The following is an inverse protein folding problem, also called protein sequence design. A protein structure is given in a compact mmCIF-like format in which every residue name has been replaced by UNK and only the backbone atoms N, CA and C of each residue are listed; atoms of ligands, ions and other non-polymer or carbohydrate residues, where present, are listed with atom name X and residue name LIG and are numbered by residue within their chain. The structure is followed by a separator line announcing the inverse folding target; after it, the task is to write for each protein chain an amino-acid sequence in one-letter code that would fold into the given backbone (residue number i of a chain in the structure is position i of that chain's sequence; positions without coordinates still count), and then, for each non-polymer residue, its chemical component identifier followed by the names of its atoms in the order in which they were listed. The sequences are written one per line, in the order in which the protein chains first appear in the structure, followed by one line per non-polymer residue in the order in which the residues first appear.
data_IF_927721649903
#
_entry.id   IF_927721649903
#
_cell.length_a   1.000
_cell.length_b   1.000
_cell.length_c   1.000
_cell.angle_alpha   90.00
_cell.angle_beta   90.00
_cell.angle_gamma   90.00
#
_symmetry.space_group_name_H-M   'P 1'
#
loop_
_entity.id
_entity.type
_entity.pdbx_description
1 polymer ?
#
# COMPACT_ATOMS: atom_id res chain seq x y z
N UNK A 1 -2.28 -30.08 13.25
CA UNK A 1 -2.71 -30.23 12.15
C UNK A 1 -2.89 -28.47 11.65
N UNK A 2 -1.66 -28.20 11.26
CA UNK A 2 -1.20 -26.65 10.83
C UNK A 2 -2.15 -26.13 9.79
N UNK A 3 -1.85 -24.77 9.27
CA UNK A 3 -2.03 -24.53 8.38
C UNK A 3 -3.73 -23.64 8.14
N UNK A 4 -3.78 -21.73 8.31
CA UNK A 4 -3.21 -21.23 7.21
C UNK A 4 -3.45 -19.65 7.81
N UNK A 5 -2.09 -19.20 8.11
CA UNK A 5 -1.44 -18.02 8.16
C UNK A 5 -2.35 -17.27 6.85
N UNK A 6 -3.42 -16.30 7.00
CA UNK A 6 -4.20 -15.18 6.28
C UNK A 6 -3.59 -13.98 7.18
N UNK A 7 -2.66 -13.04 6.57
CA UNK A 7 -2.55 -11.58 7.29
C UNK A 7 -3.71 -11.22 7.12
N UNK A 8 -5.59 -11.60 8.06
CA UNK A 8 -6.60 -10.74 8.22
C UNK A 8 -5.93 -9.33 8.14
N UNK A 9 -6.17 -8.57 7.34
CA UNK A 9 -5.81 -6.94 7.51
C UNK A 9 -6.72 -6.47 8.50
N UNK A 10 -6.06 -6.16 9.71
CA UNK A 10 -6.43 -5.51 10.77
C UNK A 10 -8.00 -4.88 10.15
N UNK A 11 -9.13 -5.28 10.98
CA UNK A 11 -10.26 -4.71 10.84
C UNK A 11 -10.43 -2.88 11.39
N UNK A 12 -9.99 -2.68 10.95
CA UNK A 12 -9.27 -0.94 11.16
C UNK A 12 -9.90 -0.37 10.11
N UNK A 13 -10.03 1.11 10.63
CA UNK A 13 -10.21 2.33 9.53
C UNK A 13 -8.88 2.42 8.90
N UNK A 14 -8.79 2.45 7.54
CA UNK A 14 -8.17 2.88 6.57
C UNK A 14 -6.47 3.96 7.27
N UNK A 15 -5.72 3.89 6.67
CA UNK A 15 -4.45 4.43 7.92
C UNK A 15 -3.57 4.51 6.48
N UNK A 16 -3.49 4.37 5.38
CA UNK A 16 -2.80 4.72 4.11
C UNK A 16 -3.84 5.02 2.74
N UNK A 17 -3.12 5.97 1.78
CA UNK A 17 -3.57 5.96 0.64
C UNK A 17 -2.65 5.86 -0.44
N UNK A 18 -2.69 5.18 -1.63
CA UNK A 18 -1.77 5.03 -2.54
C UNK A 18 -2.19 6.24 -3.97
N UNK A 19 -0.97 6.84 -4.04
CA UNK A 19 -0.84 7.78 -5.26
C UNK A 19 -0.05 7.11 -6.13
N UNK A 20 -0.15 7.53 -7.17
CA UNK A 20 0.25 7.40 -8.91
C UNK A 20 -0.24 5.94 -9.28
N UNK A 21 0.18 5.26 -10.19
CA UNK A 21 0.32 4.33 -10.84
C UNK A 21 -1.50 3.39 -11.08
N UNK A 22 -1.91 2.03 -11.31
CA UNK A 22 -2.62 1.56 -11.69
C UNK A 22 -4.02 1.53 -10.29
N UNK A 23 -3.25 2.01 -8.50
CA UNK A 23 -4.15 1.96 -7.52
C UNK A 23 -3.91 2.89 -7.37
N UNK A 24 -4.08 4.36 -7.82
CA UNK A 24 -4.27 5.70 -7.43
C UNK A 24 -5.84 6.04 -6.66
N UNK A 25 -5.62 6.93 -5.57
CA UNK A 25 -6.62 6.73 -4.37
C UNK A 25 -7.25 5.42 -4.07
N UNK A 26 -6.87 4.49 -3.92
CA UNK A 26 -7.04 3.42 -3.25
C UNK A 26 -7.04 3.75 -1.40
N UNK A 27 -7.31 3.46 -0.33
CA UNK A 27 -7.13 3.17 0.73
C UNK A 27 -6.93 2.19 1.15
N UNK A 28 -5.80 1.80 2.51
CA UNK A 28 -5.65 0.53 2.69
C UNK A 28 -5.07 0.70 3.91
N UNK A 29 -5.46 -0.57 4.98
CA UNK A 29 -4.97 -0.41 6.22
C UNK A 29 -3.37 -1.52 6.22
N UNK A 30 -2.80 -0.16 6.91
CA UNK A 30 -1.41 -1.14 6.66
C UNK A 30 -0.87 -1.41 8.35
N UNK A 31 -0.21 -2.27 8.72
CA UNK A 31 0.33 -2.74 9.78
C UNK A 31 1.34 -1.91 10.07
N UNK A 32 2.48 -1.33 9.37
CA UNK A 32 3.81 -0.62 9.28
C UNK A 32 4.07 0.12 8.20
N UNK A 33 3.33 1.63 8.79
CA UNK A 33 3.29 2.50 8.04
C UNK A 33 4.35 3.26 7.24
N UNK A 34 5.84 2.73 7.35
CA UNK A 34 6.76 3.05 7.25
C UNK A 34 7.95 2.29 6.21
N UNK A 35 7.14 0.78 6.17
CA UNK A 35 7.55 0.26 5.04
C UNK A 35 6.75 0.24 3.20
N UNK A 36 7.59 -0.12 2.38
CA UNK A 36 7.39 -0.07 1.00
C UNK A 36 6.02 -1.22 0.82
N UNK A 37 4.91 -1.17 0.06
CA UNK A 37 3.98 -2.13 0.09
C UNK A 37 4.07 -2.50 -1.55
N UNK A 38 4.27 -3.60 -1.58
CA UNK A 38 4.19 -4.56 -3.03
C UNK A 38 2.84 -4.80 -3.01
N UNK A 39 2.34 -4.37 -4.02
CA UNK A 39 0.43 -4.94 -4.82
C UNK A 39 0.63 -4.89 -5.73
N UNK A 40 -0.04 -6.58 -5.97
CA UNK A 40 -0.18 -6.95 -7.25
C UNK A 40 -1.53 -7.05 -7.67
N UNK A 41 -1.50 -7.21 -9.06
CA UNK A 41 -3.04 -7.85 -9.06
C UNK A 41 -3.60 -8.83 -9.33
N UNK A 42 -4.15 -9.72 -8.32
CA UNK A 42 -4.32 -11.59 -8.66
C UNK A 42 -3.33 -12.05 -8.05
N UNK A 43 -2.09 -11.91 -7.81
CA UNK A 43 -1.28 -12.27 -7.39
C UNK A 43 -0.45 -12.58 -8.42
N UNK A 44 -0.40 -12.02 -9.80
CA UNK A 44 0.68 -12.33 -11.04
C UNK A 44 1.56 -10.91 -11.05
N UNK A 45 2.80 -11.34 -11.05
CA UNK A 45 3.89 -10.39 -11.43
C UNK A 45 3.42 -9.30 -12.80
N UNK A 46 3.78 -7.95 -12.88
CA UNK A 46 4.56 -7.08 -12.03
C UNK A 46 3.72 -6.70 -10.61
N UNK A 47 4.99 -6.75 -9.80
CA UNK A 47 3.97 -5.81 -7.96
C UNK A 47 4.46 -4.58 -8.78
N UNK A 48 3.64 -3.34 -8.26
CA UNK A 48 3.61 -2.03 -7.83
C UNK A 48 4.46 -1.90 -6.64
N UNK A 49 5.40 -1.54 -6.17
CA UNK A 49 5.62 -1.16 -4.79
C UNK A 49 5.69 0.49 -4.47
N UNK A 50 4.78 0.74 -3.63
CA UNK A 50 4.92 1.72 -3.37
C UNK A 50 5.59 1.76 -1.73
N UNK A 51 5.93 3.54 -1.88
CA UNK A 51 7.25 4.06 -0.67
C UNK A 51 5.83 4.80 -0.15
N UNK A 52 6.04 4.88 1.13
CA UNK A 52 5.65 5.24 2.14
C UNK A 52 6.65 7.28 2.00
N UNK A 53 5.60 8.13 2.04
CA UNK A 53 6.39 9.64 1.95
C UNK A 53 6.65 9.89 3.21
N UNK A 54 6.47 9.49 4.35
CA UNK A 54 6.47 9.95 5.88
C UNK A 54 5.71 11.39 6.11
N UNK A 55 4.26 11.65 5.44
CA UNK A 55 3.61 13.01 5.37
C UNK A 55 1.84 12.09 4.71
N UNK A 56 1.27 13.27 5.54
CA UNK A 56 -0.12 12.66 4.86
C UNK A 56 -0.78 13.24 3.88
N UNK A 57 -1.79 12.59 3.93
CA UNK A 57 -2.15 12.71 2.10
C UNK A 57 -3.10 13.81 2.16
N UNK A 58 -3.04 15.17 1.12
CA UNK A 58 -3.83 16.48 1.21
C UNK A 58 -5.16 16.42 1.25
N UNK A 59 -5.61 15.18 0.06
CA UNK A 59 -7.20 14.68 0.64
C UNK A 59 -7.76 14.33 1.17
N UNK A 60 -6.52 13.10 1.58
CA UNK A 60 -7.20 12.61 3.14
C UNK A 60 -5.80 13.24 4.42
N UNK A 61 -6.20 14.03 5.00
CA UNK A 61 -5.11 14.39 6.14
C UNK A 61 -4.66 12.97 6.76
N UNK A 62 -6.19 12.11 7.28
CA UNK A 62 -5.66 11.13 8.32
C UNK A 62 -4.90 10.46 7.69
N UNK A 63 -4.14 10.05 6.63
CA UNK A 63 -3.77 8.79 6.37
C UNK A 63 -2.35 9.04 5.47
N UNK A 64 -1.69 8.25 5.41
CA UNK A 64 -0.18 8.16 5.12
C UNK A 64 -0.24 8.27 3.60
N UNK A 65 0.22 8.90 2.94
CA UNK A 65 0.56 9.14 1.78
C UNK A 65 1.83 7.96 0.95
N UNK A 66 1.36 7.09 0.06
CA UNK A 66 2.01 6.21 -0.37
C UNK A 66 2.11 6.32 -2.08
N UNK A 67 3.41 6.70 -2.43
CA UNK A 67 3.10 6.85 -3.41
C UNK A 67 4.48 5.81 -4.63
N UNK A 68 4.00 5.80 -6.36
CA UNK A 68 4.91 4.59 -6.55
C UNK A 68 6.19 4.57 -6.76
N UNK A 69 6.48 3.92 -6.54
CA UNK A 69 8.09 3.44 -6.86
C UNK A 69 8.52 3.66 -8.42
N UNK A 70 8.40 4.21 -9.24
CA UNK A 70 8.95 4.41 -10.77
C UNK A 70 10.56 3.89 -10.27
N UNK A 71 10.70 2.60 -9.79
CA UNK A 71 11.90 1.97 -10.02
C UNK A 71 12.33 1.89 -12.05
N UNK A 72 12.44 2.94 -12.19
CA UNK A 72 12.40 3.02 -14.03
C UNK A 72 13.15 1.70 -14.71
N UNK A 73 12.70 0.89 -14.98
CA UNK A 73 13.14 -0.43 -16.18
C UNK A 73 14.50 0.64 -17.00
N UNK A 74 15.68 -0.21 -16.20
CA UNK A 74 16.92 -0.42 -17.18
C UNK A 74 16.60 -1.63 -18.17
#
# INVERSE_FOLDING_TARGET
MDDHSRPQGSPGPPNAVLRGGPFDGKTLVVDELLLPLAIGDGGRSPHFVYRPTGEPDEEYPTLMRYELDHAEGT
#
